data_IF_398551805123
#
_entry.id   IF_398551805123
#
_cell.length_a   1.000
_cell.length_b   1.000
_cell.length_c   1.000
_cell.angle_alpha   90.00
_cell.angle_beta   90.00
_cell.angle_gamma   90.00
#
_symmetry.space_group_name_H-M   'P 1'
#
loop_
_entity.id
_entity.type
_entity.pdbx_description
1 polymer ?
#
# COMPACT_ATOMS: atom_id res chain seq x y z
N UNK A 1 2.55 0.85 32.14
CA UNK A 1 2.18 0.15 31.68
C UNK A 1 0.64 0.24 32.68
N UNK A 2 -0.76 1.05 31.75
CA UNK A 2 -1.82 0.86 32.31
C UNK A 2 -2.80 0.05 31.66
N UNK A 3 -3.23 -0.60 32.18
CA UNK A 3 -4.10 -1.70 31.41
C UNK A 3 -5.83 -1.39 31.13
N UNK A 4 -6.61 -0.88 30.02
CA UNK A 4 -7.67 -0.45 30.08
C UNK A 4 -8.37 -1.35 30.40
N UNK A 5 -9.85 -1.44 31.36
CA UNK A 5 -10.57 -1.94 31.63
C UNK A 5 -11.59 -2.20 30.83
N UNK A 6 -12.42 -4.05 31.11
CA UNK A 6 -13.48 -4.19 30.27
C UNK A 6 -14.84 -2.91 30.15
N UNK A 7 -14.92 -2.17 30.98
CA UNK A 7 -16.25 -1.53 30.72
C UNK A 7 -15.42 0.26 30.82
N UNK A 8 -14.77 0.68 30.41
CA UNK A 8 -14.51 1.82 29.62
C UNK A 8 -15.17 1.97 28.41
N UNK A 9 -16.47 2.52 28.11
CA UNK A 9 -16.57 3.12 27.04
C UNK A 9 -15.88 3.97 26.35
N UNK A 10 -15.09 3.02 25.15
CA UNK A 10 -14.00 4.45 24.54
C UNK A 10 -14.96 4.96 23.68
N UNK A 11 -15.01 6.39 23.82
CA UNK A 11 -15.16 7.51 22.45
C UNK A 11 -14.67 6.99 21.57
N UNK A 12 -16.28 6.93 20.55
CA UNK A 12 -15.51 6.66 19.12
C UNK A 12 -14.62 7.26 18.67
N UNK A 13 -14.06 8.44 18.42
CA UNK A 13 -13.09 9.10 18.90
C UNK A 13 -11.55 7.67 18.83
N UNK A 14 -11.72 7.44 20.02
CA UNK A 14 -10.59 7.33 20.17
C UNK A 14 -10.92 5.62 19.74
N UNK A 15 -12.24 4.88 19.48
CA UNK A 15 -12.04 3.41 19.29
C UNK A 15 -11.86 3.35 17.58
N UNK A 16 -12.06 4.95 16.91
CA UNK A 16 -11.85 4.90 15.66
C UNK A 16 -10.29 5.24 15.32
N UNK A 17 -9.75 5.74 16.51
CA UNK A 17 -8.22 5.44 16.44
C UNK A 17 -8.05 4.24 16.59
N UNK A 18 -8.52 3.67 17.58
CA UNK A 18 -7.35 2.28 18.04
C UNK A 18 -7.62 1.13 16.49
N UNK A 19 -8.62 1.03 16.25
CA UNK A 19 -9.19 0.80 15.31
C UNK A 19 -8.41 0.64 13.58
N UNK A 20 -8.04 2.40 12.94
CA UNK A 20 -7.36 2.30 12.23
C UNK A 20 -5.92 1.82 12.95
N UNK A 21 -5.33 2.18 13.64
CA UNK A 21 -4.11 1.72 14.42
C UNK A 21 -3.86 0.12 14.00
N UNK A 22 -4.43 -0.60 14.83
CA UNK A 22 -4.67 -2.10 14.74
C UNK A 22 -4.76 -2.16 12.66
N UNK A 23 -6.02 -1.40 11.96
CA UNK A 23 -5.68 -1.65 11.00
C UNK A 23 -4.40 -1.64 10.22
N UNK A 24 -3.18 -0.55 10.37
CA UNK A 24 -2.54 0.11 10.08
C UNK A 24 -1.10 -0.84 10.15
N UNK A 25 -1.10 -1.22 10.93
CA UNK A 25 -0.50 -2.15 12.11
C UNK A 25 -0.62 -3.75 11.09
N UNK A 26 -1.86 -4.06 11.15
CA UNK A 26 -1.74 -5.43 10.35
C UNK A 26 -1.41 -5.50 8.74
N UNK A 27 -1.78 -4.09 8.34
CA UNK A 27 -1.77 -4.01 6.64
C UNK A 27 -0.17 -4.11 6.19
N UNK A 28 0.54 -3.46 7.37
CA UNK A 28 2.11 -3.36 7.65
C UNK A 28 2.68 -4.57 7.25
N UNK A 29 2.56 -5.60 8.56
CA UNK A 29 2.92 -7.23 8.87
C UNK A 29 2.67 -7.81 7.93
N UNK A 30 1.54 -7.95 7.28
CA UNK A 30 0.96 -8.69 6.20
C UNK A 30 1.77 -8.11 5.04
N UNK A 31 2.28 -6.95 4.52
CA UNK A 31 2.94 -6.80 3.22
C UNK A 31 4.34 -6.80 3.33
N UNK A 32 4.71 -6.27 4.47
CA UNK A 32 6.30 -6.63 5.15
C UNK A 32 6.71 -8.20 4.86
N UNK A 33 5.85 -9.41 5.70
CA UNK A 33 5.76 -10.81 5.45
C UNK A 33 5.47 -11.28 3.69
N UNK A 34 4.30 -10.81 2.64
CA UNK A 34 4.66 -11.47 1.81
C UNK A 34 5.50 -10.60 0.67
N UNK A 35 5.88 -9.57 0.77
CA UNK A 35 6.67 -8.93 0.49
C UNK A 35 8.62 -9.72 0.30
N UNK A 36 8.90 -10.33 1.70
CA UNK A 36 9.49 -11.08 2.07
C UNK A 36 9.65 -12.38 1.39
N UNK A 37 8.52 -13.12 1.40
CA UNK A 37 8.25 -14.54 1.55
C UNK A 37 7.81 -14.44 -0.21
N UNK A 38 7.80 -13.34 -1.20
CA UNK A 38 8.29 -13.60 -2.47
C UNK A 38 9.60 -13.11 -2.85
N UNK A 39 10.75 -12.96 -2.07
CA UNK A 39 12.06 -11.95 -2.36
C UNK A 39 11.54 -10.78 -2.57
N UNK A 40 10.73 -10.02 -2.86
CA UNK A 40 10.61 -8.71 -3.49
C UNK A 40 11.17 -7.48 -2.52
N UNK A 41 11.09 -8.29 -1.28
CA UNK A 41 11.64 -7.20 -0.50
C UNK A 41 13.58 -8.02 0.79
N UNK A 42 14.53 -7.36 -0.14
CA UNK A 42 15.57 -7.80 0.86
C UNK A 42 15.56 -7.02 2.03
N UNK A 43 16.65 -6.80 3.21
CA UNK A 43 16.70 -6.29 3.90
C UNK A 43 15.87 -5.50 4.66
N UNK A 44 15.59 -3.91 4.33
CA UNK A 44 14.64 -3.15 5.03
C UNK A 44 14.33 -2.27 4.09
N UNK A 45 14.67 -1.76 3.13
CA UNK A 45 14.19 -1.08 1.99
C UNK A 45 14.40 -1.65 0.84
N UNK A 46 14.95 -3.07 0.11
CA UNK A 46 16.00 -3.10 -0.77
C UNK A 46 15.03 -3.33 -1.56
N UNK A 47 14.48 -3.35 -2.83
CA UNK A 47 13.17 -3.88 -3.39
C UNK A 47 14.08 -4.88 -4.83
N UNK A 48 13.62 -5.92 -5.10
CA UNK A 48 13.54 -6.60 -6.11
C UNK A 48 12.51 -6.30 -7.89
N UNK A 49 13.03 -4.95 -8.54
CA UNK A 49 12.14 -4.68 -8.91
C UNK A 49 12.14 -5.81 -10.32
N UNK A 50 12.38 -6.33 -10.79
CA UNK A 50 12.80 -7.39 -11.70
C UNK A 50 11.90 -8.39 -10.81
N UNK A 51 11.69 -8.97 -9.73
CA UNK A 51 10.44 -10.09 -9.41
C UNK A 51 9.26 -9.40 -9.63
N UNK A 52 9.08 -8.37 -9.01
CA UNK A 52 7.50 -7.65 -9.52
C UNK A 52 7.60 -8.07 -10.42
N UNK A 53 8.42 -7.08 -11.54
CA UNK A 53 7.63 -7.51 -13.06
C UNK A 53 7.40 -8.40 -13.69
N UNK A 54 8.55 -9.23 -13.09
CA UNK A 54 8.28 -11.22 -13.76
C UNK A 54 7.02 -11.45 -12.95
N UNK A 55 6.24 -10.79 -12.17
CA UNK A 55 5.07 -11.72 -11.00
C UNK A 55 3.90 -11.13 -11.93
N UNK A 56 4.04 -10.08 -13.09
CA UNK A 56 3.11 -9.82 -13.74
C UNK A 56 3.12 -10.13 -15.19
N UNK A 57 3.97 -11.62 -15.72
CA UNK A 57 3.79 -11.99 -16.74
C UNK A 57 2.65 -12.99 -17.31
N UNK A 58 1.38 -12.67 -16.89
CA UNK A 58 0.06 -13.65 -16.87
C UNK A 58 -0.78 -12.33 -17.23
N UNK A 59 -0.14 -11.35 -17.72
CA UNK A 59 -0.79 -9.89 -17.85
C UNK A 59 -0.52 -9.35 -19.34
N UNK A 60 -1.04 -8.67 -20.10
CA UNK A 60 -0.82 -8.10 -21.53
C UNK A 60 0.11 -7.35 -21.54
N UNK A 61 1.05 -7.03 -22.63
CA UNK A 61 2.19 -6.19 -22.89
C UNK A 61 1.83 -4.92 -21.93
N UNK A 62 0.83 -4.16 -21.97
CA UNK A 62 0.33 -2.57 -21.82
C UNK A 62 0.55 -2.54 -20.74
N UNK A 63 -0.51 -3.80 -19.70
CA UNK A 63 -0.40 -3.92 -18.08
C UNK A 63 0.99 -4.06 -17.57
N UNK A 64 1.77 -4.98 -18.39
CA UNK A 64 3.31 -4.99 -18.15
C UNK A 64 4.04 -3.46 -17.99
N UNK A 65 3.62 -3.16 -18.95
CA UNK A 65 4.41 -1.30 -18.86
C UNK A 65 3.93 -0.36 -17.99
N UNK A 66 2.12 -0.69 -17.84
CA UNK A 66 2.00 0.35 -16.87
C UNK A 66 2.79 -0.30 -15.03
N UNK A 67 3.01 -1.16 -15.04
CA UNK A 67 3.31 -1.82 -14.08
C UNK A 67 4.95 -1.43 -13.59
N UNK A 68 5.58 -1.92 -14.83
CA UNK A 68 7.59 -1.26 -14.51
C UNK A 68 7.37 -0.11 -14.42
N UNK A 69 6.39 0.96 -14.97
CA UNK A 69 6.25 2.49 -14.93
C UNK A 69 6.12 2.92 -13.79
N UNK A 70 5.07 2.13 -12.52
CA UNK A 70 4.82 2.50 -11.50
C UNK A 70 5.98 1.74 -10.78
N UNK A 71 6.35 0.67 -10.86
CA UNK A 71 7.56 0.35 -9.70
C UNK A 71 8.74 1.69 -9.98
N UNK A 72 8.80 1.98 -11.38
CA UNK A 72 10.66 2.79 -11.86
C UNK A 72 10.05 4.13 -11.23
N UNK A 73 9.21 4.73 -10.76
CA UNK A 73 8.35 5.74 -10.48
C UNK A 73 8.67 5.82 -8.82
N UNK A 74 7.86 4.98 -7.94
CA UNK A 74 8.08 4.58 -6.56
C UNK A 74 9.26 4.11 -6.18
N UNK A 75 10.34 3.80 -6.88
CA UNK A 75 11.47 2.95 -6.40
C UNK A 75 12.41 4.89 -6.97
N UNK A 76 12.18 5.77 -7.44
CA UNK A 76 12.82 6.91 -7.79
C UNK A 76 12.30 8.23 -6.31
N UNK A 77 10.91 7.53 -5.83
CA UNK A 77 11.02 7.79 -4.39
C UNK A 77 11.15 7.41 -3.24
N UNK A 78 11.77 6.16 -2.81
CA UNK A 78 12.46 5.03 -2.34
C UNK A 78 12.73 6.68 -0.53
N UNK A 79 13.38 7.18 -0.66
CA UNK A 79 14.22 7.54 0.26
C UNK A 79 12.60 8.72 1.11
N UNK A 80 11.38 8.80 0.31
CA UNK A 80 10.52 9.76 0.74
C UNK A 80 9.59 8.56 1.29
N UNK A 81 9.36 7.35 0.96
CA UNK A 81 8.75 6.39 1.65
C UNK A 81 9.51 5.57 2.39
N UNK A 82 10.77 5.89 2.80
CA UNK A 82 11.50 5.01 3.45
C UNK A 82 11.27 6.21 4.67
N UNK A 83 11.42 7.69 4.65
CA UNK A 83 10.93 8.36 5.72
C UNK A 83 10.42 8.52 6.33
N UNK A 84 8.52 7.79 5.30
CA UNK A 84 7.47 7.60 5.88
C UNK A 84 7.12 6.37 6.55
N UNK A 85 8.23 5.66 6.32
CA UNK A 85 8.23 4.50 7.30
C UNK A 85 8.61 4.35 8.54
N UNK A 86 9.78 5.51 8.68
CA UNK A 86 10.26 5.75 10.22
C UNK A 86 9.47 6.26 11.42
N UNK A 87 8.19 6.76 10.64
CA UNK A 87 6.83 7.34 11.52
C UNK A 87 6.21 6.24 12.15
N UNK A 88 6.18 4.86 11.77
CA UNK A 88 5.56 3.67 11.94
C UNK A 88 5.89 3.41 13.19
N UNK A 89 4.88 3.43 14.25
CA UNK A 89 5.12 2.49 15.77
C UNK A 89 4.87 1.11 15.14
N UNK A 90 4.85 -0.06 13.91
CA UNK A 90 5.08 -1.23 13.91
C UNK A 90 6.30 -2.03 14.27
N UNK A 91 5.81 -3.23 14.87
CA UNK A 91 6.82 -4.20 14.93
C UNK A 91 7.50 -4.89 13.03
N UNK A 92 6.78 -4.70 12.18
CA UNK A 92 7.18 -4.86 10.87
C UNK A 92 7.55 -3.94 10.09
N UNK A 93 7.74 -4.53 9.20
CA UNK A 93 8.80 -3.02 8.30
C UNK A 93 7.45 -2.25 7.56
N UNK A 94 7.00 -0.82 7.53
CA UNK A 94 6.07 -0.08 6.87
C UNK A 94 6.50 0.28 5.62
N UNK A 95 7.51 0.34 5.05
CA UNK A 95 8.61 0.38 4.06
C UNK A 95 7.39 -0.65 2.68
N UNK A 96 7.43 -1.84 3.32
CA UNK A 96 6.93 -2.12 2.38
C UNK A 96 5.31 -2.25 1.67
N UNK A 97 4.44 -1.75 2.91
CA UNK A 97 3.12 -0.77 2.84
C UNK A 97 3.42 0.15 1.51
N UNK A 98 3.93 0.34 2.22
CA UNK A 98 4.14 2.00 1.38
C UNK A 98 4.53 2.04 0.42
N UNK A 99 5.42 1.12 -0.23
CA UNK A 99 6.06 1.19 -1.07
C UNK A 99 4.86 0.26 -2.47
N UNK A 100 4.24 -0.43 -1.35
CA UNK A 100 3.61 -1.01 -2.34
C UNK A 100 1.76 -0.08 -2.76
N UNK A 101 1.94 0.62 -1.61
CA UNK A 101 0.60 1.57 -1.86
C UNK A 101 0.87 2.70 -3.23
N UNK A 102 2.22 2.90 -2.83
CA UNK A 102 2.86 4.18 -3.80
C UNK A 102 2.47 3.46 -5.34
N UNK A 103 2.94 1.42 -5.68
CA UNK A 103 2.78 1.40 -7.02
C UNK A 103 1.19 1.03 -7.10
N UNK A 104 0.24 0.68 -6.32
CA UNK A 104 -0.88 0.73 -6.80
C UNK A 104 -1.10 1.99 -7.25
N UNK A 105 -1.10 3.15 -6.48
CA UNK A 105 -2.07 4.47 -6.44
C UNK A 105 -1.14 4.97 -7.66
N UNK A 106 0.00 4.42 -8.85
CA UNK A 106 0.58 5.19 -9.95
C UNK A 106 0.00 4.10 -10.77
N UNK A 107 -0.58 2.65 -10.50
CA UNK A 107 -1.19 1.66 -11.52
C UNK A 107 -2.36 2.49 -11.61
N UNK A 108 -3.12 2.40 -10.83
CA UNK A 108 -4.44 3.36 -10.22
C UNK A 108 -4.79 4.33 -11.24
N UNK A 109 -3.57 5.50 -11.14
CA UNK A 109 -3.81 6.75 -12.11
C UNK A 109 -3.40 6.62 -13.77
N UNK A 110 -2.62 5.53 -13.70
CA UNK A 110 -2.47 5.17 -15.31
C UNK A 110 -3.06 3.80 -15.94
N UNK A 111 -4.32 3.27 -15.33
CA UNK A 111 -5.01 2.08 -15.69
C UNK A 111 -5.05 2.34 -17.08
N UNK A 112 -4.80 1.41 -18.37
CA UNK A 112 -5.37 0.86 -19.27
C UNK A 112 -6.78 1.14 -19.65
N UNK A 113 -7.14 1.96 -20.46
CA UNK A 113 -8.81 2.32 -20.76
C UNK A 113 -9.51 0.50 -21.04
N UNK A 114 -8.54 -0.22 -21.93
CA UNK A 114 -9.05 -1.83 -21.88
C UNK A 114 -9.38 -2.52 -20.41
N UNK A 115 -8.48 -2.14 -19.44
CA UNK A 115 -8.98 -2.31 -17.91
C UNK A 115 -9.74 -1.85 -17.23
N UNK A 116 -10.03 -0.68 -17.29
CA UNK A 116 -10.96 0.05 -16.79
C UNK A 116 -12.06 -0.28 -16.42
N UNK A 117 -12.73 -0.21 -15.17
CA UNK A 117 -14.00 -1.29 -15.30
C UNK A 117 -14.91 0.28 -15.09
N UNK A 118 -16.17 -0.04 -15.73
CA UNK A 118 -16.98 1.30 -15.53
C UNK A 118 -17.66 1.29 -14.31
N UNK A 119 -17.72 0.59 -12.82
CA UNK A 119 -18.09 0.65 -11.88
C UNK A 119 -18.63 2.14 -11.83
N UNK A 120 -19.89 2.43 -10.60
CA UNK A 120 -19.83 3.69 -9.90
C UNK A 120 -18.59 3.86 -9.27
N UNK A 121 -17.79 3.39 -8.48
CA UNK A 121 -16.68 3.30 -7.76
C UNK A 121 -16.05 3.49 -8.63
N UNK A 122 -14.89 3.08 -9.29
CA UNK A 122 -13.83 3.77 -10.37
C UNK A 122 -14.32 4.43 -10.99
N UNK A 123 -15.50 5.43 -11.63
CA UNK A 123 -15.89 6.39 -11.87
C UNK A 123 -15.52 7.33 -11.43
N UNK A 124 -16.15 7.40 -10.10
CA UNK A 124 -15.81 8.42 -9.53
C UNK A 124 -14.05 8.63 -8.95
N UNK A 125 -13.55 7.46 -8.51
CA UNK A 125 -11.85 8.08 -8.54
C UNK A 125 -11.51 8.70 -9.78
N UNK A 126 -12.00 8.22 -10.77
CA UNK A 126 -11.47 8.93 -12.18
C UNK A 126 -11.67 10.27 -12.43
N UNK A 127 -12.84 10.41 -12.02
CA UNK A 127 -13.16 12.16 -11.46
C UNK A 127 -12.82 12.74 -10.59
N UNK A 128 -11.74 12.55 -9.67
CA UNK A 128 -11.40 12.68 -8.52
C UNK A 128 -12.11 12.79 -6.89
N UNK A 129 -13.41 12.10 -7.27
CA UNK A 129 -14.10 12.05 -5.95
C UNK A 129 -13.38 11.16 -4.35
N UNK A 130 -13.57 11.73 -3.90
CA UNK A 130 -12.66 11.11 -2.49
C UNK A 130 -13.66 9.57 -1.97
N UNK A 131 -12.88 8.79 -1.44
CA UNK A 131 -13.35 7.56 -1.09
C UNK A 131 -14.57 7.58 -0.03
N UNK A 132 -13.72 8.51 1.23
CA UNK A 132 -14.46 9.11 2.10
C UNK A 132 -15.06 10.20 2.28
N UNK A 133 -15.92 10.72 2.61
CA UNK A 133 -15.77 11.96 3.19
C UNK A 133 -15.38 12.28 4.88
N UNK A 134 -14.48 13.38 4.49
CA UNK A 134 -14.00 13.33 5.58
C UNK A 134 -15.02 14.37 7.21
#
# INVERSE_FOLDING_TARGET
>A
MGVLKANDVMNPELLNAYYTKIGTVCCECTMDCAYREMGILTGDDEIDADRINANQAAFDETYQKTMANAVSKCMAMKEDIRRGAEHSESVCNAFALNFHTCVIHEVMINCPVERWDTSPICTKFKNGVPFCEK
#
